data_IF_390695358368
#
_entry.id   IF_390695358368
#
_cell.length_a   1.000
_cell.length_b   1.000
_cell.length_c   1.000
_cell.angle_alpha   90.00
_cell.angle_beta   90.00
_cell.angle_gamma   90.00
#
_symmetry.space_group_name_H-M   'P 1'
#
loop_
_entity.id
_entity.type
_entity.pdbx_description
1 polymer ?
#
# COMPACT_ATOMS: atom_id res chain seq x y z
N UNK A 1 -21.68 -13.76 -4.57
CA UNK A 1 -21.69 -14.23 -6.38
C UNK A 1 -22.96 -13.22 -7.32
N UNK A 2 -24.25 -12.57 -6.60
CA UNK A 2 -24.84 -11.93 -7.63
C UNK A 2 -24.62 -10.73 -7.80
N UNK A 3 -23.83 -9.95 -6.64
CA UNK A 3 -23.26 -8.71 -6.57
C UNK A 3 -21.53 -8.75 -8.14
N UNK A 4 -21.11 -9.74 -7.70
CA UNK A 4 -19.58 -9.85 -8.66
C UNK A 4 -20.59 -9.98 -10.27
N UNK A 5 -21.80 -10.84 -10.47
CA UNK A 5 -22.63 -10.70 -12.11
C UNK A 5 -22.96 -9.53 -12.07
N UNK A 6 -23.76 -8.74 -11.27
CA UNK A 6 -24.25 -7.56 -11.60
C UNK A 6 -22.72 -6.67 -12.05
N UNK A 7 -21.71 -6.64 -11.34
CA UNK A 7 -20.96 -5.59 -12.41
C UNK A 7 -19.83 -6.27 -13.19
N UNK A 8 -19.56 -7.97 -13.05
CA UNK A 8 -19.14 -8.30 -14.15
C UNK A 8 -20.16 -9.55 -14.76
N UNK A 9 -20.65 -9.38 -15.71
CA UNK A 9 -21.58 -10.50 -16.00
C UNK A 9 -20.98 -11.61 -16.97
N UNK A 10 -20.51 -13.13 -16.45
CA UNK A 10 -19.92 -14.00 -17.47
C UNK A 10 -19.12 -14.61 -16.60
N UNK A 11 -18.79 -15.55 -17.36
CA UNK A 11 -17.99 -16.58 -16.72
C UNK A 11 -16.29 -16.36 -16.70
N UNK A 12 -15.97 -15.46 -17.03
CA UNK A 12 -14.05 -14.57 -16.75
C UNK A 12 -13.95 -14.67 -15.70
N UNK A 13 -12.13 -15.11 -15.48
CA UNK A 13 -11.77 -15.05 -13.92
C UNK A 13 -10.73 -14.53 -14.54
N UNK A 14 -10.60 -13.10 -14.26
CA UNK A 14 -9.05 -12.50 -14.21
C UNK A 14 -7.93 -13.07 -13.32
N UNK A 15 -6.63 -12.43 -14.01
CA UNK A 15 -5.63 -13.03 -12.75
C UNK A 15 -4.31 -12.30 -12.92
N UNK A 16 -3.74 -11.67 -12.36
CA UNK A 16 -2.36 -11.07 -12.53
C UNK A 16 -1.58 -11.61 -12.01
N UNK A 17 0.16 -11.62 -12.70
CA UNK A 17 1.08 -11.88 -12.47
C UNK A 17 2.06 -10.22 -11.44
N UNK A 18 2.11 -10.45 -10.58
CA UNK A 18 2.92 -9.46 -9.79
C UNK A 18 3.81 -9.86 -8.62
N UNK A 19 4.63 -8.84 -8.55
CA UNK A 19 5.94 -9.33 -7.69
C UNK A 19 5.50 -7.99 -5.99
N UNK A 20 5.30 -8.46 -5.01
CA UNK A 20 5.66 -7.83 -4.24
C UNK A 20 7.14 -7.58 -3.49
N UNK A 21 7.29 -6.15 -3.52
CA UNK A 21 8.62 -5.65 -3.21
C UNK A 21 8.30 -4.09 -2.00
N UNK A 22 9.03 -4.88 -1.07
CA UNK A 22 9.16 -4.00 0.82
C UNK A 22 10.10 -2.89 0.15
N UNK A 23 9.48 -1.47 0.12
CA UNK A 23 10.23 0.16 0.23
C UNK A 23 11.35 -0.09 1.40
N UNK A 24 10.68 -0.41 2.39
CA UNK A 24 11.46 -0.68 3.72
C UNK A 24 10.98 -1.38 4.84
N UNK A 25 11.62 -1.94 5.55
CA UNK A 25 11.09 -2.46 6.98
C UNK A 25 11.24 -1.78 8.52
N UNK A 26 11.73 -0.61 8.22
CA UNK A 26 11.24 0.03 9.16
C UNK A 26 10.09 0.74 9.13
N UNK A 27 9.53 0.72 10.52
CA UNK A 27 8.37 0.67 11.15
C UNK A 27 8.25 1.61 12.02
N UNK A 28 7.34 2.66 12.08
CA UNK A 28 6.70 3.04 13.68
C UNK A 28 5.62 2.55 14.35
N UNK A 29 4.80 1.68 13.54
CA UNK A 29 3.62 1.39 13.44
C UNK A 29 3.81 -0.02 14.87
N UNK A 30 3.25 -0.89 15.27
CA UNK A 30 3.48 -2.43 16.22
C UNK A 30 2.23 -2.92 15.57
N UNK A 31 2.37 -3.52 14.54
CA UNK A 31 1.12 -4.37 14.31
C UNK A 31 2.01 -6.14 15.22
N UNK A 32 0.46 -6.83 15.96
CA UNK A 32 0.93 -7.87 16.59
C UNK A 32 1.41 -9.06 15.69
N UNK A 33 0.74 -9.32 14.32
CA UNK A 33 1.79 -10.41 13.42
C UNK A 33 2.20 -9.91 12.52
N UNK A 34 2.85 -8.21 12.20
CA UNK A 34 4.04 -8.21 11.41
C UNK A 34 5.09 -8.78 12.26
N UNK A 35 6.15 -9.33 11.74
CA UNK A 35 7.24 -9.92 11.67
C UNK A 35 7.91 -9.65 11.14
N UNK A 36 7.63 -8.73 10.08
CA UNK A 36 8.73 -8.35 8.77
C UNK A 36 9.26 -6.80 9.35
N UNK A 37 8.68 -5.85 10.30
CA UNK A 37 9.15 -4.76 10.88
C UNK A 37 10.34 -4.77 11.55
N UNK A 38 11.32 -3.81 11.67
CA UNK A 38 12.69 -3.14 12.16
C UNK A 38 12.26 -1.76 13.17
N UNK A 39 12.55 -1.54 13.82
CA UNK A 39 12.04 -0.43 14.67
C UNK A 39 13.73 0.46 14.16
N UNK A 40 13.66 1.34 13.96
CA UNK A 40 14.62 3.00 13.40
C UNK A 40 15.91 2.40 14.35
N UNK A 41 17.17 2.53 13.65
CA UNK A 41 18.42 1.71 13.95
C UNK A 41 18.53 0.49 14.18
N UNK A 42 17.59 -0.33 13.99
CA UNK A 42 17.88 -1.22 14.01
C UNK A 42 18.94 -2.28 12.64
N UNK A 43 19.87 -3.08 13.37
CA UNK A 43 21.34 -3.60 12.95
C UNK A 43 20.62 -4.36 11.45
N UNK A 44 19.06 -4.94 11.13
CA UNK A 44 18.71 -5.35 10.17
C UNK A 44 17.36 -4.47 9.28
N UNK A 45 17.49 -3.00 9.67
CA UNK A 45 16.97 -2.10 9.12
C UNK A 45 17.51 -2.17 7.93
N UNK A 46 16.74 -1.92 6.53
CA UNK A 46 16.67 -1.34 5.39
C UNK A 46 15.86 -0.39 4.35
N UNK A 47 16.44 0.25 3.30
CA UNK A 47 15.69 0.79 2.73
C UNK A 47 16.38 0.05 0.64
N UNK A 48 15.03 -0.49 0.74
CA UNK A 48 15.41 -1.11 -0.86
C UNK A 48 16.18 -0.32 -1.88
N UNK A 49 17.05 -0.34 -2.35
CA UNK A 49 17.87 0.47 -3.53
C UNK A 49 17.21 0.14 -5.09
N UNK A 50 17.67 1.41 -5.68
CA UNK A 50 16.89 0.75 -7.63
C UNK A 50 17.19 -0.35 -7.83
N UNK A 51 18.68 -0.49 -7.49
CA UNK A 51 19.47 -1.59 -7.91
C UNK A 51 18.60 -3.04 -7.59
N UNK A 52 18.04 -3.58 -6.45
CA UNK A 52 17.14 -4.55 -6.10
C UNK A 52 16.03 -4.27 -6.78
N UNK A 53 15.16 -3.23 -6.82
CA UNK A 53 14.27 -2.94 -7.74
C UNK A 53 14.23 -3.60 -9.32
N UNK A 54 15.52 -3.23 -9.42
CA UNK A 54 15.97 -3.25 -11.56
C UNK A 54 15.77 -5.00 -11.23
N UNK A 55 16.60 -5.60 -10.46
CA UNK A 55 16.73 -7.05 -10.54
C UNK A 55 15.06 -7.70 -10.43
N UNK A 56 14.31 -7.18 -9.27
CA UNK A 56 12.57 -7.98 -9.43
C UNK A 56 12.05 -7.08 -9.97
N UNK A 57 12.00 -6.25 -10.87
CA UNK A 57 11.62 -6.00 -11.76
C UNK A 57 11.84 -6.72 -12.99
N UNK A 58 12.61 -6.87 -13.78
CA UNK A 58 13.42 -7.91 -15.16
C UNK A 58 12.93 -8.98 -13.91
N UNK A 59 12.99 -9.87 -13.27
CA UNK A 59 12.75 -10.82 -13.03
C UNK A 59 10.92 -10.89 -13.63
N UNK A 60 9.97 -10.10 -12.86
CA UNK A 60 8.55 -9.67 -12.88
C UNK A 60 8.28 -10.17 -14.40
N UNK A 61 8.96 -9.66 -14.93
CA UNK A 61 8.55 -9.13 -16.80
C UNK A 61 8.80 -11.07 -17.43
N UNK A 62 10.13 -11.22 -16.62
CA UNK A 62 10.00 -12.39 -17.12
C UNK A 62 9.78 -13.55 -16.93
N UNK A 63 8.84 -13.46 -15.74
CA UNK A 63 7.39 -14.27 -15.72
C UNK A 63 6.39 -13.78 -16.46
N UNK A 64 6.47 -12.65 -17.08
CA UNK A 64 5.21 -12.13 -17.88
C UNK A 64 4.36 -11.56 -16.99
N UNK A 65 4.77 -11.02 -15.92
CA UNK A 65 3.94 -10.03 -14.99
C UNK A 65 4.20 -8.39 -15.27
N UNK A 66 3.55 -7.60 -15.06
CA UNK A 66 4.03 -5.93 -15.49
C UNK A 66 3.61 -5.09 -13.90
N UNK A 67 3.37 -6.07 -13.40
CA UNK A 67 3.27 -4.92 -11.57
C UNK A 67 3.99 -5.07 -10.37
N UNK A 68 4.53 -3.97 -10.21
CA UNK A 68 5.13 -4.09 -8.82
C UNK A 68 3.76 -3.95 -7.67
N UNK A 69 4.07 -5.00 -6.13
CA UNK A 69 3.06 -4.52 -5.48
C UNK A 69 4.13 -3.93 -4.61
N UNK A 70 4.14 -2.53 -4.48
CA UNK A 70 5.23 -1.74 -3.53
C UNK A 70 4.30 -1.67 -2.24
N UNK A 71 4.86 -2.40 -1.16
CA UNK A 71 4.58 -1.77 0.55
C UNK A 71 5.47 -1.53 1.05
N UNK A 72 5.45 -0.86 2.62
CA UNK A 72 6.57 -1.05 3.34
C UNK A 72 5.84 -0.60 4.47
N UNK A 73 6.74 -0.62 5.76
CA UNK A 73 7.06 -0.17 6.76
C UNK A 73 6.81 1.38 7.11
N UNK A 74 6.47 2.08 7.84
CA UNK A 74 6.04 3.77 8.58
C UNK A 74 7.26 3.94 8.58
N UNK A 75 8.22 4.33 7.61
CA UNK A 75 9.46 5.11 7.91
C UNK A 75 9.69 6.33 8.71
N UNK A 76 10.05 6.60 9.72
CA UNK A 76 9.81 8.46 10.42
C UNK A 76 10.49 9.27 9.24
N UNK A 77 11.25 9.26 8.54
CA UNK A 77 11.90 10.38 7.18
C UNK A 77 11.34 10.27 6.04
N UNK A 78 10.88 8.99 5.19
CA UNK A 78 10.55 8.99 4.31
C UNK A 78 9.15 9.37 4.15
N UNK A 79 8.89 10.72 3.50
CA UNK A 79 7.87 11.74 3.41
C UNK A 79 7.70 11.79 1.73
N UNK A 80 6.72 12.48 1.39
CA UNK A 80 6.57 12.02 0.04
C UNK A 80 7.26 12.47 -1.05
N UNK A 81 8.50 13.37 -0.91
CA UNK A 81 9.48 13.46 -2.08
C UNK A 81 10.51 12.41 -2.09
N UNK A 82 10.71 11.51 -1.20
CA UNK A 82 10.79 10.02 -1.48
C UNK A 82 10.59 9.24 -2.66
N UNK A 83 8.69 9.30 -2.33
CA UNK A 83 8.00 8.18 -3.06
C UNK A 83 7.79 9.02 -4.34
N UNK A 84 7.95 10.08 -4.93
CA UNK A 84 7.61 10.70 -5.82
C UNK A 84 9.23 10.74 -6.76
N UNK A 85 10.19 10.67 -6.20
CA UNK A 85 11.33 10.34 -6.70
C UNK A 85 11.75 9.06 -7.05
N UNK A 86 11.17 7.80 -6.46
CA UNK A 86 11.27 6.15 -6.96
C UNK A 86 10.42 6.07 -7.71
N UNK A 87 9.13 6.54 -8.17
CA UNK A 87 8.10 6.18 -8.55
C UNK A 87 8.19 6.48 -9.73
N UNK A 88 9.24 8.47 -9.99
CA UNK A 88 9.13 8.56 -11.50
C UNK A 88 10.69 8.25 -11.86
N UNK A 89 11.62 7.92 -11.51
CA UNK A 89 12.70 7.06 -11.21
C UNK A 89 12.43 5.62 -11.91
N UNK A 90 11.44 4.64 -10.83
CA UNK A 90 11.26 3.28 -11.56
C UNK A 90 9.99 3.72 -13.29
N UNK A 91 9.48 4.83 -13.07
CA UNK A 91 8.36 4.73 -14.69
C UNK A 91 9.24 5.33 -15.62
N UNK A 92 10.43 5.72 -15.31
CA UNK A 92 11.39 6.39 -16.31
C UNK A 92 12.24 5.54 -16.71
N UNK A 93 12.82 4.19 -16.12
CA UNK A 93 13.27 3.05 -16.23
C UNK A 93 12.85 2.55 -17.03
N UNK A 94 11.55 2.03 -16.42
CA UNK A 94 10.34 0.43 -17.02
C UNK A 94 9.06 1.49 -17.32
N UNK A 95 8.69 2.17 -18.76
CA UNK A 95 7.61 3.02 -18.85
C UNK A 95 6.32 2.36 -18.34
N UNK A 96 6.19 0.92 -18.76
CA UNK A 96 4.64 -0.08 -18.68
C UNK A 96 4.88 -0.79 -17.56
N UNK A 97 5.95 -0.68 -16.27
CA UNK A 97 5.83 -1.16 -14.79
C UNK A 97 4.57 -0.27 -14.23
N UNK A 98 3.41 -1.24 -14.17
CA UNK A 98 2.56 -1.11 -13.02
C UNK A 98 3.12 -0.98 -11.34
N UNK A 99 2.26 0.62 -11.15
CA UNK A 99 2.83 0.78 -9.74
C UNK A 99 1.45 0.63 -8.86
N UNK A 100 1.59 -0.72 -8.17
CA UNK A 100 0.16 -0.73 -7.09
C UNK A 100 1.33 -0.65 -5.85
N UNK A 101 1.00 0.49 -4.77
CA UNK A 101 1.77 1.01 -4.10
C UNK A 101 1.13 1.65 -3.05
N UNK A 102 1.62 1.41 -2.08
CA UNK A 102 0.89 2.34 -0.44
C UNK A 102 -0.37 1.96 0.28
N UNK A 103 -0.39 1.28 0.84
CA UNK A 103 -1.91 1.19 1.80
C UNK A 103 -2.35 2.23 1.96
N UNK A 104 -3.24 2.67 2.47
CA UNK A 104 -4.16 3.83 3.50
C UNK A 104 -3.00 3.90 4.59
N UNK A 105 -2.75 3.48 5.45
CA UNK A 105 -1.83 3.48 6.79
C UNK A 105 -0.51 4.53 5.88
N UNK A 106 0.18 3.49 5.11
CA UNK A 106 0.99 4.48 4.53
C UNK A 106 0.68 5.98 4.11
N UNK A 107 -0.16 6.48 2.95
CA UNK A 107 -0.82 7.52 2.67
C UNK A 107 -1.14 8.34 4.15
N UNK A 108 -1.61 8.13 4.77
CA UNK A 108 -2.10 8.89 6.17
C UNK A 108 -1.01 8.99 6.93
N UNK A 109 0.16 8.18 6.96
CA UNK A 109 1.78 8.55 7.49
C UNK A 109 2.32 9.37 7.00
N UNK A 110 2.33 9.61 5.51
CA UNK A 110 2.61 10.42 4.88
C UNK A 110 2.21 11.73 4.78
N UNK A 111 0.71 11.65 4.60
CA UNK A 111 0.57 12.92 4.96
C UNK A 111 0.38 13.61 6.17
N UNK A 112 0.65 12.80 7.44
CA UNK A 112 0.85 13.84 8.91
C UNK A 112 2.17 13.91 8.59
N UNK A 113 3.52 13.38 7.75
CA UNK A 113 4.81 13.81 7.78
C UNK A 113 4.79 15.26 7.18
N UNK A 114 4.39 15.52 6.27
CA UNK A 114 3.99 16.67 4.97
C UNK A 114 3.08 17.65 6.08
N UNK A 115 2.27 17.40 6.77
CA UNK A 115 1.19 18.29 7.40
C UNK A 115 0.37 18.91 5.92
N UNK A 116 -0.04 17.98 5.00
CA UNK A 116 -0.70 17.79 4.05
C UNK A 116 -2.22 17.05 4.53
N UNK A 117 -2.68 17.39 2.73
CA UNK A 117 -4.09 16.75 2.43
C UNK A 117 -3.73 15.00 1.96
N UNK A 118 -4.67 14.41 2.39
CA UNK A 118 -4.45 13.01 1.52
C UNK A 118 -5.07 13.05 0.00
N UNK A 119 -5.54 13.40 -0.37
CA UNK A 119 -5.81 14.32 -1.82
C UNK A 119 -4.09 14.70 -2.29
N UNK A 120 -3.58 15.90 -1.90
CA UNK A 120 -2.60 16.33 -2.31
C UNK A 120 -1.55 15.35 -2.53
N UNK A 121 -1.13 14.63 -1.58
CA UNK A 121 -0.45 13.60 -1.46
C UNK A 121 -0.86 12.36 -2.64
N UNK A 122 -1.67 12.01 -2.46
CA UNK A 122 -2.38 10.91 -3.80
C UNK A 122 -2.07 11.70 -5.01
N UNK A 123 -2.68 13.34 -5.12
CA UNK A 123 -2.21 13.63 -6.56
C UNK A 123 -0.81 13.41 -6.90
N UNK A 124 -0.04 14.38 -6.35
CA UNK A 124 1.44 14.13 -6.08
C UNK A 124 1.93 12.63 -6.76
N UNK A 125 1.51 11.31 -5.84
CA UNK A 125 1.95 10.05 -6.12
C UNK A 125 1.95 9.88 -7.51
N UNK A 126 0.15 10.10 -7.73
CA UNK A 126 -0.71 9.66 -9.09
C UNK A 126 0.25 10.55 -10.22
N UNK A 127 0.81 11.49 -10.46
CA UNK A 127 1.52 12.18 -10.94
C UNK A 127 3.21 11.93 -11.01
N UNK A 128 3.51 11.50 -10.22
CA UNK A 128 4.81 10.43 -10.19
C UNK A 128 4.69 9.13 -10.79
N UNK A 129 3.53 8.56 -10.78
CA UNK A 129 3.57 7.68 -12.15
C UNK A 129 2.95 5.91 -10.70
N UNK A 130 2.15 6.90 -9.91
CA UNK A 130 0.96 5.41 -8.76
C UNK A 130 0.13 4.98 -10.15
N UNK A 131 0.01 3.87 -10.41
CA UNK A 131 -1.13 3.49 -10.89
C UNK A 131 -2.25 3.01 -9.91
N UNK A 132 -2.16 2.93 -9.34
CA UNK A 132 -3.03 2.36 -7.72
C UNK A 132 -2.89 1.76 -6.71
N UNK A 133 -3.88 2.06 -5.44
CA UNK A 133 -3.96 1.73 -4.08
C UNK A 133 -4.47 0.69 -3.56
N UNK A 134 -3.50 -0.37 -2.95
CA UNK A 134 -3.55 -1.38 -2.50
C UNK A 134 -4.65 -1.26 -1.23
N UNK A 135 -5.37 -2.36 -0.95
CA UNK A 135 -6.48 -1.98 0.58
C UNK A 135 -5.64 -2.33 1.72
N UNK A 136 -4.62 -2.41 1.83
CA UNK A 136 -3.67 -3.05 2.78
C UNK A 136 -3.51 -2.28 3.77
N UNK A 137 -3.76 -3.08 5.14
CA UNK A 137 -3.65 -2.50 6.44
C UNK A 137 -5.33 -1.85 6.96
N UNK A 138 -5.79 -2.73 5.91
CA UNK A 138 -7.67 -2.32 6.80
C UNK A 138 -7.40 -3.59 8.15
N UNK A 139 -7.07 -4.13 7.94
CA UNK A 139 -7.12 -5.44 8.88
C UNK A 139 -8.82 -5.86 9.01
N UNK A 140 -9.45 -5.62 10.38
CA UNK A 140 -10.63 -5.09 10.65
C UNK A 140 -10.37 -3.58 10.77
N UNK A 141 -11.74 -3.30 9.93
CA UNK A 141 -11.87 -1.49 10.53
C UNK A 141 -12.88 -0.91 11.58
N UNK A 142 -13.12 -1.63 12.73
CA UNK A 142 -13.43 -1.55 14.01
C UNK A 142 -12.42 -0.69 14.66
N UNK A 143 -12.45 0.29 14.88
CA UNK A 143 -10.88 0.86 16.20
C UNK A 143 -10.93 -0.05 17.07
N UNK A 144 -11.59 -0.60 17.63
CA UNK A 144 -11.34 -1.33 19.28
C UNK A 144 -10.25 -2.25 18.36
N UNK A 145 -10.44 -3.41 17.24
CA UNK A 145 -10.18 -3.94 16.97
C UNK A 145 -8.28 -3.97 16.64
N UNK A 146 -8.64 -2.40 16.10
CA UNK A 146 -7.25 -1.70 15.21
C UNK A 146 -6.65 -1.22 16.70
N UNK A 147 -7.10 -1.16 17.68
CA UNK A 147 -5.55 -0.28 19.04
C UNK A 147 -5.19 -1.67 19.58
N UNK A 148 -5.74 -2.95 19.06
CA UNK A 148 -5.51 -4.07 19.82
C UNK A 148 -4.33 -5.10 19.22
N UNK A 149 -3.99 -5.07 17.72
CA UNK A 149 -3.81 -5.63 16.73
C UNK A 149 -2.44 -5.05 15.76
N UNK A 150 -2.97 -3.25 15.84
CA UNK A 150 -1.86 -2.48 14.62
C UNK A 150 -1.95 -1.18 15.54
N UNK A 151 -1.40 -1.28 16.84
CA UNK A 151 -1.15 -0.04 17.34
C UNK A 151 -0.43 0.91 16.43
N UNK A 152 -0.48 1.93 16.36
CA UNK A 152 0.26 2.81 15.37
C UNK A 152 -0.28 3.18 14.22
N UNK A 153 -0.75 2.46 13.47
CA UNK A 153 -2.00 2.69 12.39
C UNK A 153 -3.09 3.69 12.06
N UNK A 154 -3.90 4.48 10.79
CA UNK A 154 -4.40 5.23 11.21
C UNK A 154 -5.86 4.30 11.82
N UNK A 155 -6.79 5.07 11.96
CA UNK A 155 -8.29 4.50 12.62
C UNK A 155 -8.85 4.17 11.28
N UNK A 156 -9.75 3.14 11.60
CA UNK A 156 -10.91 3.22 10.54
C UNK A 156 -11.36 3.87 9.79
N UNK A 157 -12.05 4.96 10.21
CA UNK A 157 -12.00 5.87 9.51
C UNK A 157 -11.34 6.73 8.71
N UNK A 158 -10.12 6.87 9.25
CA UNK A 158 -8.99 7.88 8.52
C UNK A 158 -8.73 6.27 7.44
N UNK A 159 -8.16 5.60 7.03
CA UNK A 159 -8.05 4.37 6.36
C UNK A 159 -9.48 4.73 4.96
N UNK A 160 -10.52 4.62 5.38
CA UNK A 160 -11.84 4.96 4.86
C UNK A 160 -11.46 6.36 4.05
N UNK A 161 -11.31 7.58 4.82
CA UNK A 161 -10.92 8.88 4.03
C UNK A 161 -10.03 9.08 3.31
N UNK A 162 -8.64 8.07 3.19
CA UNK A 162 -8.00 8.11 2.07
C UNK A 162 -7.92 7.28 0.48
N UNK A 163 -9.15 6.13 1.00
CA UNK A 163 -9.78 5.68 0.08
C UNK A 163 -10.85 6.66 -1.08
N UNK A 164 -11.33 7.32 -0.18
CA UNK A 164 -12.67 8.46 -0.70
C UNK A 164 -11.71 9.46 -1.62
N UNK A 165 -10.58 9.77 -1.03
CA UNK A 165 -9.39 10.98 -1.48
C UNK A 165 -9.27 9.81 -3.40
N UNK A 166 -8.58 8.81 -3.08
CA UNK A 166 -8.16 7.93 -3.58
C UNK A 166 -9.46 8.08 -5.15
N UNK A 167 -10.56 7.86 -4.47
CA UNK A 167 -11.63 7.43 -5.77
C UNK A 167 -12.46 8.74 -6.39
N UNK A 168 -11.51 9.88 -5.69
CA UNK A 168 -12.28 11.37 -6.02
C UNK A 168 -11.07 11.88 -7.18
N UNK A 169 -9.71 10.91 -7.67
CA UNK A 169 -8.83 11.68 -8.40
C UNK A 169 -9.04 10.13 -9.27
N UNK A 170 -9.90 9.60 -9.60
CA UNK A 170 -10.42 8.01 -10.28
C UNK A 170 -9.18 7.06 -10.44
N UNK A 171 -8.57 7.05 -9.24
CA UNK A 171 -7.46 6.17 -8.95
C UNK A 171 -8.32 4.51 -8.35
N UNK A 172 -8.03 3.65 -9.34
CA UNK A 172 -7.87 2.56 -8.46
C UNK A 172 -7.81 2.12 -7.51
N UNK A 173 -8.50 0.94 -7.05
CA UNK A 173 -8.35 0.72 -5.61
C UNK A 173 -8.74 -0.54 -4.72
N UNK A 174 -8.07 -1.32 -4.48
CA UNK A 174 -8.43 -2.74 -4.01
C UNK A 174 -9.01 -2.91 -2.35
N UNK A 175 -9.27 -3.44 -1.74
CA UNK A 175 -9.94 -3.91 -0.63
C UNK A 175 -9.57 -5.19 0.00
N UNK A 176 -8.60 -5.17 1.24
CA UNK A 176 -8.68 -6.62 2.14
C UNK A 176 -9.02 -6.81 3.13
N UNK A 177 -9.30 -7.65 3.65
CA UNK A 177 -9.91 -8.11 4.97
C UNK A 177 -8.44 -9.22 5.92
N UNK A 178 -8.59 -9.20 7.12
CA UNK A 178 -7.64 -10.31 7.99
C UNK A 178 -8.46 -10.25 9.10
N UNK A 179 -9.49 -11.71 9.00
CA UNK A 179 -10.47 -11.94 10.10
C UNK A 179 -9.89 -13.65 10.36
N UNK A 180 -11.02 -14.11 11.48
CA UNK A 180 -10.57 -14.94 12.47
C UNK A 180 -9.88 -14.64 13.27
N UNK A 181 -9.99 -13.51 13.99
CA UNK A 181 -8.73 -13.87 14.82
C UNK A 181 -9.55 -13.00 16.34
N UNK A 182 -9.46 -11.62 16.60
CA UNK A 182 -10.36 -11.00 17.95
C UNK A 182 -11.29 -10.17 17.99
N UNK A 183 -11.64 -10.16 16.63
CA UNK A 183 -12.80 -9.37 16.41
C UNK A 183 -14.31 -9.82 16.27
N UNK A 184 -15.30 -9.62 16.39
CA UNK A 184 -16.68 -10.26 16.74
C UNK A 184 -17.39 -10.15 15.37
N UNK A 185 -18.51 -10.76 14.88
CA UNK A 185 -19.13 -11.28 14.05
C UNK A 185 -19.52 -9.78 13.53
N UNK A 186 -20.02 -8.78 14.36
CA UNK A 186 -20.85 -7.71 14.39
C UNK A 186 -19.55 -6.43 13.49
N UNK A 187 -18.52 -6.67 14.03
CA UNK A 187 -17.13 -5.77 13.59
C UNK A 187 -16.27 -6.32 12.63
N UNK A 188 -17.09 -7.78 11.85
CA UNK A 188 -16.28 -8.05 10.62
C UNK A 188 -17.48 -7.54 9.42
#
# INVERSE_FOLDING_TARGET
NQIRQHHVPGKTVTWIIDRNSNTTNVCNANCKFCNFYRRPGHEEAYITTIDEYKIKIEETFEYGGEQLLLQGGHHPDLGLSFYVDLFKELKSLYPNLKLHALGPPEIAHITKLEGSTHIEVLTALQEAGLDSLPGAGAEILSDRVRRLISKGKCSGKEWLDVMRAAHKIDMTTSATMMFGHIETNTER
#
